data_IF_701663557283
#
_entry.id   IF_701663557283
#
_cell.length_a   1.000
_cell.length_b   1.000
_cell.length_c   1.000
_cell.angle_alpha   90.00
_cell.angle_beta   90.00
_cell.angle_gamma   90.00
#
_symmetry.space_group_name_H-M   'P 1'
#
loop_
_entity.id
_entity.type
_entity.pdbx_description
1 polymer ?
#
# COMPACT_ATOMS: atom_id res chain seq x y z
N UNK A 1 -16.44 -22.87 17.46
CA UNK A 1 -14.61 -22.63 17.82
C UNK A 1 -14.62 -21.49 17.31
N UNK A 2 -13.85 -20.33 17.93
CA UNK A 2 -13.34 -19.20 17.40
C UNK A 2 -12.22 -19.41 16.77
N UNK A 3 -12.13 -19.46 15.66
CA UNK A 3 -10.74 -19.19 14.41
C UNK A 3 -10.41 -17.76 14.86
N UNK A 4 -8.89 -17.64 15.48
CA UNK A 4 -8.19 -16.89 15.69
C UNK A 4 -7.59 -15.98 13.84
N UNK A 5 -7.21 -14.68 14.20
CA UNK A 5 -6.85 -13.69 13.14
C UNK A 5 -5.88 -14.80 12.38
N UNK A 6 -4.82 -15.29 13.17
CA UNK A 6 -3.94 -16.47 12.54
C UNK A 6 -3.98 -17.45 11.81
N UNK A 7 -4.90 -17.94 12.77
CA UNK A 7 -5.46 -18.85 11.85
C UNK A 7 -6.16 -18.87 10.73
N UNK A 8 -7.23 -17.88 10.44
CA UNK A 8 -7.57 -17.74 9.39
C UNK A 8 -6.77 -17.18 8.04
N UNK A 9 -5.69 -16.18 8.79
CA UNK A 9 -4.31 -16.13 7.56
C UNK A 9 -4.05 -17.12 7.23
N UNK A 10 -3.14 -17.99 7.97
CA UNK A 10 -2.69 -19.11 7.96
C UNK A 10 -4.08 -20.34 6.73
N UNK A 11 -4.89 -20.56 6.69
CA UNK A 11 -5.74 -20.86 6.09
C UNK A 11 -5.62 -20.61 4.91
N UNK A 12 -6.07 -19.00 4.79
CA UNK A 12 -6.10 -17.96 3.77
C UNK A 12 -4.78 -18.14 2.69
N UNK A 13 -3.38 -17.94 3.29
CA UNK A 13 -1.91 -18.36 2.68
C UNK A 13 -2.20 -19.82 2.55
N UNK A 14 -3.02 -20.81 2.64
CA UNK A 14 -2.61 -22.30 2.54
C UNK A 14 -3.58 -22.40 1.00
N UNK A 15 -4.63 -21.54 0.93
CA UNK A 15 -5.55 -21.94 -0.42
C UNK A 15 -4.79 -21.27 -1.42
N UNK A 16 -4.78 -19.69 -0.96
CA UNK A 16 -3.68 -19.02 -2.44
C UNK A 16 -2.41 -18.97 -2.87
N UNK A 17 -1.58 -19.81 -1.93
CA UNK A 17 -0.14 -20.27 -2.67
C UNK A 17 -0.27 -21.77 -3.00
N UNK A 18 -1.30 -22.41 -2.33
CA UNK A 18 -1.25 -23.72 -3.08
C UNK A 18 -0.72 -24.71 -2.12
N UNK A 19 0.00 -24.39 -0.98
CA UNK A 19 0.59 -25.61 -0.01
C UNK A 19 0.27 -24.88 1.14
N UNK A 20 0.20 -26.06 2.23
CA UNK A 20 -0.29 -26.07 3.44
C UNK A 20 0.53 -25.00 4.00
N UNK A 21 0.01 -23.83 4.83
CA UNK A 21 0.71 -23.16 5.70
C UNK A 21 0.47 -23.00 7.37
N UNK A 22 1.38 -23.38 8.51
CA UNK A 22 0.29 -22.73 10.04
C UNK A 22 1.30 -22.08 9.99
N UNK A 23 0.74 -20.73 10.92
CA UNK A 23 2.06 -20.18 11.73
C UNK A 23 2.21 -20.71 12.73
N UNK A 24 3.61 -20.77 13.29
CA UNK A 24 4.10 -21.17 13.56
C UNK A 24 4.67 -20.26 15.30
N UNK A 25 5.42 -19.33 14.28
CA UNK A 25 6.09 -18.17 15.10
C UNK A 25 5.60 -16.65 14.44
N UNK A 26 5.77 -16.18 15.11
CA UNK A 26 5.24 -14.62 14.96
C UNK A 26 7.04 -13.74 15.42
N UNK A 27 6.95 -12.60 14.45
CA UNK A 27 7.66 -11.82 14.69
C UNK A 27 7.18 -10.70 14.78
N UNK A 28 6.82 -9.36 15.70
CA UNK A 28 6.67 -8.18 15.25
C UNK A 28 7.64 -7.11 14.77
N UNK A 29 7.36 -6.37 13.60
CA UNK A 29 8.37 -6.14 13.09
C UNK A 29 7.99 -4.73 13.19
N UNK A 30 8.87 -3.48 13.58
CA UNK A 30 8.81 -2.30 14.03
C UNK A 30 8.86 -1.72 12.56
N UNK A 31 8.04 -0.01 12.37
CA UNK A 31 8.63 0.77 11.39
C UNK A 31 6.96 1.02 10.30
N UNK A 32 5.87 0.20 11.27
CA UNK A 32 4.71 1.34 10.44
C UNK A 32 3.98 2.42 11.68
N UNK A 33 3.67 3.83 10.64
CA UNK A 33 3.10 4.16 11.31
C UNK A 33 1.46 4.34 11.18
N UNK A 34 0.73 3.33 10.31
CA UNK A 34 -0.34 3.18 9.96
C UNK A 34 -0.60 1.74 10.31
N UNK A 35 -0.25 0.80 10.44
CA UNK A 35 -0.37 -0.42 10.50
C UNK A 35 0.62 -1.30 11.20
N UNK A 36 0.10 -2.52 11.66
CA UNK A 36 0.91 -3.51 12.80
C UNK A 36 1.50 -4.40 11.74
N UNK A 37 3.09 -4.63 11.35
CA UNK A 37 3.56 -5.45 10.61
C UNK A 37 3.70 -6.36 11.47
N UNK A 38 4.09 -7.90 11.53
CA UNK A 38 4.62 -9.21 11.61
C UNK A 38 5.40 -9.72 10.84
N UNK A 39 6.51 -10.83 10.80
CA UNK A 39 6.98 -11.86 9.95
C UNK A 39 5.82 -12.83 10.67
N UNK A 40 5.79 -14.31 9.92
CA UNK A 40 5.19 -14.87 10.31
C UNK A 40 5.97 -15.98 9.69
N UNK A 41 6.05 -17.17 10.28
CA UNK A 41 6.50 -18.64 9.85
C UNK A 41 6.09 -19.44 10.01
N UNK A 42 6.26 -20.51 9.60
CA UNK A 42 6.23 -22.19 9.68
C UNK A 42 7.78 -22.17 9.43
N UNK A 43 7.90 -24.11 9.38
CA UNK A 43 9.06 -24.69 8.95
C UNK A 43 10.03 -24.51 7.94
N UNK A 44 8.88 -23.95 7.02
CA UNK A 44 9.47 -24.18 5.32
C UNK A 44 9.16 -22.87 4.78
N UNK A 45 8.04 -21.98 5.45
CA UNK A 45 8.14 -20.85 4.73
C UNK A 45 7.85 -19.50 5.57
N UNK A 46 7.90 -18.40 4.89
CA UNK A 46 7.81 -16.99 5.77
C UNK A 46 6.91 -16.11 4.68
N UNK A 47 6.06 -15.02 5.63
CA UNK A 47 5.40 -14.20 4.94
C UNK A 47 5.53 -12.61 5.33
N UNK A 48 5.64 -11.79 4.84
CA UNK A 48 5.15 -10.37 5.73
C UNK A 48 4.04 -10.13 5.85
N UNK A 49 3.16 -9.35 6.78
CA UNK A 49 2.02 -9.65 6.93
C UNK A 49 1.87 -8.13 7.68
N UNK A 50 0.47 -7.12 6.94
CA UNK A 50 0.39 -6.06 7.47
C UNK A 50 -1.00 -6.40 8.32
N UNK A 51 -1.28 -5.59 9.23
CA UNK A 51 -2.84 -5.22 9.83
C UNK A 51 -3.05 -4.93 10.73
N UNK A 52 -3.90 -4.36 10.41
CA UNK A 52 -4.72 -3.62 11.88
C UNK A 52 -5.87 -4.11 12.35
N UNK A 53 -6.93 -3.02 13.50
CA UNK A 53 -8.21 -2.91 13.48
C UNK A 53 -9.02 -2.11 12.73
N UNK A 54 -10.23 -2.55 12.15
CA UNK A 54 -11.03 -1.62 11.35
C UNK A 54 -12.41 -0.67 12.05
N UNK A 55 -12.78 0.15 11.98
CA UNK A 55 -14.06 1.04 12.87
C UNK A 55 -14.59 0.75 11.60
N UNK A 56 -14.89 0.28 10.33
CA UNK A 56 -16.05 0.15 9.32
C UNK A 56 -15.01 -0.64 8.44
N UNK A 57 -15.99 -1.35 7.84
CA UNK A 57 -15.47 -2.15 6.32
C UNK A 57 -15.53 -0.94 4.95
N UNK A 58 -15.77 0.20 5.24
CA UNK A 58 -15.68 1.07 3.61
C UNK A 58 -14.47 1.96 4.29
N UNK A 59 -13.66 1.54 5.43
CA UNK A 59 -12.16 2.54 5.53
C UNK A 59 -10.81 1.07 5.58
N UNK A 60 -10.95 0.20 4.48
CA UNK A 60 -9.92 -0.45 3.89
C UNK A 60 -8.43 0.13 3.13
N UNK A 61 -7.82 0.16 3.76
CA UNK A 61 -6.27 0.74 3.18
C UNK A 61 -5.57 -0.22 2.58
N UNK A 62 -5.62 -1.49 3.00
CA UNK A 62 -4.47 -2.39 2.23
C UNK A 62 -4.82 -3.59 1.54
N UNK A 63 -6.03 -3.44 1.12
CA UNK A 63 -6.69 -3.85 -0.59
C UNK A 63 -6.04 -2.57 -1.21
N UNK A 64 -5.99 -1.30 -1.27
CA UNK A 64 -5.60 -0.39 -2.06
C UNK A 64 -4.08 -0.76 -2.60
N UNK A 65 -3.20 -0.74 -1.05
CA UNK A 65 -2.26 -0.96 -1.25
C UNK A 65 -1.76 -2.40 -2.15
N UNK A 66 -2.09 -3.48 -1.74
CA UNK A 66 -2.32 -4.55 -2.52
C UNK A 66 -2.38 -4.52 -4.31
N UNK A 67 -3.40 -3.57 -4.54
CA UNK A 67 -3.69 -3.22 -5.95
C UNK A 67 -1.99 -2.41 -6.90
N UNK A 68 -1.80 -1.46 -6.04
CA UNK A 68 -0.46 -0.67 -6.22
C UNK A 68 0.64 -1.99 -6.26
N UNK A 69 1.10 -2.79 -5.47
CA UNK A 69 2.01 -3.60 -5.16
C UNK A 69 1.57 -4.47 -6.23
N UNK A 70 0.63 -4.96 -6.97
CA UNK A 70 0.59 -5.70 -7.93
C UNK A 70 0.76 -4.83 -9.28
N UNK A 71 0.39 -3.51 -9.55
CA UNK A 71 0.74 -3.32 -10.80
C UNK A 71 2.52 -2.57 -10.99
N UNK A 72 2.73 -2.39 -9.32
CA UNK A 72 4.68 -2.76 -9.57
C UNK A 72 5.09 -3.84 -9.98
N UNK A 73 4.26 -4.91 -9.83
CA UNK A 73 4.98 -6.52 -9.76
C UNK A 73 4.78 -6.40 -11.72
N UNK A 74 4.05 -6.28 -12.24
CA UNK A 74 3.19 -6.11 -13.63
C UNK A 74 3.68 -5.44 -14.28
N UNK A 75 4.81 -4.00 -14.00
CA UNK A 75 5.68 -3.09 -14.53
C UNK A 75 7.24 -3.87 -14.65
N UNK A 76 7.33 -4.61 -14.03
CA UNK A 76 8.22 -5.68 -13.94
C UNK A 76 10.03 -5.00 -14.06
N UNK A 77 9.89 -3.70 -13.52
CA UNK A 77 11.03 -2.46 -13.48
C UNK A 77 11.81 -2.81 -11.82
N UNK A 78 10.77 -2.80 -11.11
CA UNK A 78 11.43 -3.08 -9.29
C UNK A 78 11.30 -4.32 -9.05
N UNK A 79 11.76 -5.08 -7.94
CA UNK A 79 11.69 -6.22 -7.34
C UNK A 79 10.74 -5.46 -5.95
N UNK A 80 9.52 -6.08 -6.30
CA UNK A 80 8.16 -5.90 -4.94
C UNK A 80 8.01 -6.93 -4.75
N UNK A 81 7.78 -7.62 -3.36
CA UNK A 81 6.91 -8.53 -2.62
C UNK A 81 5.93 -8.95 -3.24
N UNK A 82 5.90 -10.17 -3.73
CA UNK A 82 4.40 -10.61 -4.38
C UNK A 82 3.34 -10.75 -3.17
N UNK A 83 2.43 -10.23 -3.75
CA UNK A 83 0.88 -10.07 -3.00
C UNK A 83 0.64 -11.52 -2.78
N UNK A 84 0.58 -12.26 -1.48
CA UNK A 84 -0.30 -13.96 -0.95
C UNK A 84 -1.77 -13.49 -1.41
N UNK A 85 -2.16 -12.75 0.00
CA UNK A 85 -3.94 -12.76 -0.09
C UNK A 85 -3.96 -11.05 0.81
N UNK A 86 -5.51 -11.02 0.26
CA UNK A 86 -5.69 -9.69 1.64
C UNK A 86 -6.81 -9.61 1.90
N UNK A 87 -7.34 -9.08 2.94
CA UNK A 87 -8.83 -9.27 2.93
C UNK A 87 -9.27 -8.53 4.42
N UNK A 88 -10.91 -8.94 5.07
CA UNK A 88 -10.93 -8.10 6.06
C UNK A 88 -11.40 -9.53 6.91
N UNK A 89 -11.25 -9.57 7.95
CA UNK A 89 -11.91 -10.84 8.64
C UNK A 89 -12.66 -9.75 10.28
N UNK A 90 -13.47 -10.65 10.62
CA UNK A 90 -13.94 -10.02 12.11
C UNK A 90 -13.56 -11.73 12.91
N UNK A 91 -12.68 -10.76 14.02
CA UNK A 91 -12.45 -11.35 15.10
C UNK A 91 -13.12 -11.03 16.78
N UNK A 92 -14.06 -11.75 17.53
CA UNK A 92 -14.20 -10.99 18.50
C UNK A 92 -15.21 -9.79 18.92
N UNK A 93 -16.27 -9.54 17.81
CA UNK A 93 -17.00 -8.57 16.82
C UNK A 93 -15.91 -7.17 16.63
N UNK A 94 -14.90 -7.59 16.19
CA UNK A 94 -13.63 -6.97 15.83
C UNK A 94 -13.51 -7.05 14.31
N UNK A 95 -13.41 -6.00 13.28
CA UNK A 95 -13.08 -6.43 11.98
C UNK A 95 -11.37 -5.42 12.05
N UNK A 96 -11.15 -6.53 11.06
CA UNK A 96 -9.91 -6.36 11.23
C UNK A 96 -9.19 -6.58 9.70
N UNK A 97 -8.29 -5.90 8.97
CA UNK A 97 -7.71 -6.19 7.82
C UNK A 97 -6.52 -6.19 7.72
N UNK A 98 -5.92 -6.93 6.56
CA UNK A 98 -4.93 -8.09 6.27
C UNK A 98 -4.29 -7.89 4.95
N UNK A 99 -3.18 -8.14 5.04
CA UNK A 99 -2.43 -8.07 3.32
C UNK A 99 -1.28 -8.51 3.84
N UNK A 100 -0.93 -9.83 3.13
CA UNK A 100 -0.12 -10.92 3.48
C UNK A 100 0.41 -10.55 1.91
N UNK A 101 2.45 -10.64 2.22
CA UNK A 101 3.16 -10.88 1.09
C UNK A 101 4.66 -11.60 1.23
N UNK A 102 5.08 -11.60 0.74
CA UNK A 102 6.31 -12.45 0.26
C UNK A 102 7.45 -11.80 1.11
N UNK A 103 8.07 -12.77 2.16
CA UNK A 103 8.91 -12.06 3.01
C UNK A 103 10.02 -11.73 1.90
N UNK A 104 10.69 -10.38 2.12
CA UNK A 104 12.25 -9.96 1.61
C UNK A 104 12.92 -9.90 2.09
N UNK A 105 14.11 -10.52 2.34
CA UNK A 105 15.45 -10.48 3.12
C UNK A 105 15.81 -8.94 2.64
N UNK A 106 16.43 -8.02 3.48
CA UNK A 106 16.47 -6.74 3.28
C UNK A 106 18.21 -7.26 3.78
N UNK A 107 19.11 -6.63 3.22
CA UNK A 107 20.12 -6.59 3.75
C UNK A 107 20.81 -4.62 3.21
N UNK A 108 22.10 -4.87 4.04
CA UNK A 108 22.83 -3.09 3.98
C UNK A 108 22.52 -3.28 2.70
N UNK A 109 22.49 -1.82 1.76
CA UNK A 109 22.56 -1.24 0.55
C UNK A 109 23.89 -0.88 0.80
N UNK A 110 24.73 -1.33 -0.56
CA UNK A 110 26.29 -0.96 -1.17
C UNK A 110 25.34 0.60 -2.21
N UNK A 111 26.81 1.37 -2.04
CA UNK A 111 26.71 2.42 -2.96
C UNK A 111 26.31 1.94 -4.32
N UNK A 112 26.39 1.10 -5.47
CA UNK A 112 25.90 0.58 -6.32
C UNK A 112 24.55 0.06 -6.90
N UNK A 113 23.84 -0.27 -5.63
CA UNK A 113 22.77 -0.66 -5.35
C UNK A 113 21.64 0.74 -5.90
N UNK A 114 22.25 1.81 -4.95
CA UNK A 114 21.47 2.76 -5.15
C UNK A 114 21.54 3.49 -6.77
N UNK A 115 22.78 2.93 -7.09
CA UNK A 115 22.69 3.47 -9.02
C UNK A 115 21.65 2.89 -10.02
N UNK A 116 21.64 1.24 -8.91
CA UNK A 116 21.15 0.18 -10.06
C UNK A 116 19.11 0.35 -9.17
N UNK A 117 18.95 0.76 -8.34
CA UNK A 117 17.50 1.72 -8.14
C UNK A 117 17.36 2.48 -8.74
N UNK A 118 17.99 3.62 -9.14
CA UNK A 118 17.45 5.19 -9.57
C UNK A 118 17.25 5.04 -11.10
N UNK A 119 18.02 3.90 -11.49
CA UNK A 119 18.24 3.11 -13.00
C UNK A 119 16.83 2.48 -13.54
N UNK A 120 16.22 1.53 -12.32
CA UNK A 120 14.85 1.06 -12.20
C UNK A 120 13.65 1.50 -12.24
N UNK A 121 14.03 2.79 -11.36
CA UNK A 121 12.72 3.72 -10.85
C UNK A 121 12.56 4.79 -12.57
N UNK A 122 14.08 5.02 -13.20
CA UNK A 122 13.53 5.91 -14.50
C UNK A 122 13.36 4.77 -15.21
N UNK A 123 13.41 3.58 -15.11
CA UNK A 123 12.75 2.37 -16.50
C UNK A 123 11.35 2.44 -15.86
N UNK A 124 10.76 2.41 -14.99
CA UNK A 124 9.41 2.55 -14.34
C UNK A 124 8.24 3.42 -15.02
N UNK A 125 9.18 4.96 -14.64
CA UNK A 125 8.71 5.82 -15.29
C UNK A 125 8.28 5.98 -16.79
N UNK A 126 9.13 5.17 -17.53
CA UNK A 126 9.13 5.15 -18.84
C UNK A 126 7.94 4.06 -19.59
N UNK A 127 7.66 3.03 -18.42
CA UNK A 127 6.88 1.93 -18.84
C UNK A 127 5.41 2.06 -18.42
N UNK A 128 5.21 3.22 -17.84
CA UNK A 128 3.43 3.31 -16.92
C UNK A 128 3.34 4.47 -17.97
N UNK A 129 2.65 4.42 -19.07
CA UNK A 129 1.72 5.40 -19.63
C UNK A 129 0.97 4.89 -20.34
N UNK A 130 -0.02 4.94 -19.76
CA UNK A 130 -1.69 5.70 -20.07
C UNK A 130 -1.81 6.75 -21.14
N UNK A 131 -3.26 6.80 -21.62
CA UNK A 131 -3.54 7.78 -22.36
C UNK A 131 -3.74 8.93 -20.97
N UNK A 132 -4.65 8.54 -19.89
CA UNK A 132 -4.69 9.49 -19.02
C UNK A 132 -3.85 9.36 -17.34
N UNK A 133 -4.17 10.61 -16.66
CA UNK A 133 -2.93 10.45 -15.41
C UNK A 133 -4.15 10.16 -14.45
N UNK A 134 -4.04 9.13 -13.35
CA UNK A 134 -4.92 9.01 -12.71
C UNK A 134 -4.41 7.56 -12.26
N UNK A 135 -5.76 7.17 -11.62
CA UNK A 135 -5.73 5.23 -10.97
C UNK A 135 -7.24 5.09 -11.16
N UNK A 136 -7.47 3.80 -10.89
CA UNK A 136 -8.69 2.99 -11.43
C UNK A 136 -9.54 3.47 -10.32
N UNK A 137 -8.73 3.45 -9.04
CA UNK A 137 -9.67 4.20 -7.74
C UNK A 137 -8.85 4.84 -6.77
N UNK A 138 -9.32 5.51 -5.66
CA UNK A 138 -8.74 6.17 -4.86
C UNK A 138 -7.52 5.64 -3.60
N UNK A 139 -6.91 5.80 -3.30
CA UNK A 139 -5.69 5.22 -2.44
C UNK A 139 -5.17 6.11 -1.41
N UNK A 140 -4.56 6.10 -0.82
CA UNK A 140 -4.16 6.39 0.61
C UNK A 140 -2.54 6.90 0.41
N UNK A 141 -2.36 8.74 1.19
CA UNK A 141 -1.27 8.94 1.92
C UNK A 141 -0.94 8.93 2.92
N UNK A 142 -0.38 8.01 3.75
CA UNK A 142 -0.55 7.75 5.40
C UNK A 142 -2.20 6.88 5.25
N UNK A 143 -2.69 8.19 6.20
CA UNK A 143 -4.20 7.92 6.59
C UNK A 143 -5.25 9.42 5.77
N UNK A 144 -4.40 9.86 4.91
CA UNK A 144 -5.37 10.57 4.07
C UNK A 144 -5.27 9.94 2.56
N UNK A 145 -6.95 10.33 2.50
CA UNK A 145 -7.14 9.64 1.17
C UNK A 145 -6.89 10.20 -0.05
N UNK A 146 -6.27 9.90 -1.15
CA UNK A 146 -5.44 10.46 -2.08
C UNK A 146 -6.74 10.45 -3.24
N UNK A 147 -7.01 11.21 -3.89
CA UNK A 147 -7.81 11.05 -4.73
C UNK A 147 -7.45 11.38 -6.50
N UNK A 148 -7.68 9.99 -7.12
CA UNK A 148 -6.89 9.83 -8.29
C UNK A 148 -8.21 9.83 -9.66
N UNK A 149 -9.01 10.78 -9.70
CA UNK A 149 -9.87 10.99 -10.63
C UNK A 149 -9.15 11.07 -11.50
N UNK A 150 -9.10 10.20 -13.17
CA UNK A 150 -8.61 10.23 -14.08
C UNK A 150 -8.75 11.61 -15.05
N UNK A 151 -7.45 12.23 -15.10
CA UNK A 151 -7.87 13.44 -16.37
C UNK A 151 -6.41 13.13 -17.60
N UNK A 152 -6.53 14.27 -18.36
CA UNK A 152 -5.85 14.13 -19.81
C UNK A 152 -4.73 14.91 -19.52
N UNK A 153 -4.72 15.38 -18.70
CA UNK A 153 -3.33 16.20 -18.03
C UNK A 153 -2.61 16.27 -16.89
N UNK A 154 -1.43 15.90 -17.27
CA UNK A 154 -0.52 15.88 -15.82
C UNK A 154 -0.40 17.31 -14.89
N UNK A 155 -0.81 18.41 -15.52
CA UNK A 155 -0.77 19.40 -14.74
C UNK A 155 -2.40 19.67 -13.56
N UNK A 156 -3.51 19.45 -14.39
CA UNK A 156 -4.55 19.25 -13.66
C UNK A 156 -4.17 17.99 -12.80
N UNK A 157 -4.38 17.01 -13.49
CA UNK A 157 -4.10 16.10 -11.87
C UNK A 157 -3.56 15.77 -11.02
N UNK A 158 -1.92 16.83 -11.17
CA UNK A 158 -1.48 17.35 -10.37
C UNK A 158 -1.85 18.04 -9.05
N UNK A 159 -2.11 19.42 -10.00
CA UNK A 159 -3.06 20.52 -9.07
C UNK A 159 -4.32 20.35 -8.32
N UNK A 160 -5.32 19.39 -9.17
CA UNK A 160 -6.58 19.49 -8.42
C UNK A 160 -6.48 18.13 -7.18
N UNK A 161 -5.85 16.79 -7.65
CA UNK A 161 -5.86 15.63 -6.65
C UNK A 161 -4.55 15.40 -6.17
N UNK A 162 -3.79 16.31 -5.99
CA UNK A 162 -2.54 16.43 -5.17
C UNK A 162 -2.30 17.62 -4.29
N UNK A 163 -2.06 18.68 -4.81
CA UNK A 163 -1.82 19.85 -3.61
C UNK A 163 -3.44 20.31 -3.46
N UNK A 164 -4.59 20.45 -4.32
CA UNK A 164 -5.41 21.02 -4.34
C UNK A 164 -6.62 20.01 -3.21
N UNK A 165 -6.17 18.89 -3.25
CA UNK A 165 -6.37 18.15 -2.74
C UNK A 165 -6.64 18.18 -0.84
N UNK A 166 -4.89 18.12 -0.64
CA UNK A 166 -4.33 18.41 0.32
C UNK A 166 -4.43 19.57 1.40
N UNK A 167 -4.45 20.59 0.58
CA UNK A 167 -4.92 22.01 0.93
C UNK A 167 -6.29 21.99 1.33
N UNK A 168 -7.29 22.10 1.06
CA UNK A 168 -8.31 21.70 1.12
C UNK A 168 -8.67 20.61 2.53
N UNK A 169 -7.94 19.88 2.90
CA UNK A 169 -8.12 18.85 3.76
C UNK A 169 -7.34 20.18 4.80
N UNK A 170 -6.07 20.43 4.47
CA UNK A 170 -5.14 21.38 5.99
C UNK A 170 -6.43 22.58 6.06
N UNK A 171 -7.15 23.13 5.06
CA UNK A 171 -8.18 24.30 5.58
C UNK A 171 -9.40 23.53 6.31
N UNK A 172 -9.73 22.72 6.14
CA UNK A 172 -10.98 21.89 7.00
C UNK A 172 -10.32 21.01 8.73
N UNK A 173 -9.20 21.21 8.73
CA UNK A 173 -8.28 21.20 10.16
C UNK A 173 -8.26 22.47 10.75
N UNK A 174 -8.81 23.78 10.25
CA UNK A 174 -8.46 25.33 10.40
C UNK A 174 -6.71 25.86 9.95
N UNK A 175 -6.27 25.41 9.37
CA UNK A 175 -4.80 25.80 8.56
C UNK A 175 -5.35 26.68 7.48
N UNK A 176 -5.08 27.82 7.34
CA UNK A 176 -5.54 28.65 6.62
C UNK A 176 -4.03 28.92 5.62
N UNK A 177 -3.66 28.76 5.11
CA UNK A 177 -2.76 29.23 3.55
C UNK A 177 -3.07 30.31 3.24
N UNK A 178 -2.49 31.75 2.89
CA UNK A 178 -2.83 32.93 2.83
C UNK A 178 -2.59 33.16 0.83
N UNK A 179 -2.24 32.23 0.45
CA UNK A 179 -2.27 31.99 -1.36
C UNK A 179 -2.22 30.84 -2.09
N UNK A 180 -3.62 30.24 -1.46
CA UNK A 180 -4.00 29.10 -2.42
C UNK A 180 -4.04 29.43 -3.86
N UNK A 181 -4.82 30.88 -4.57
CA UNK A 181 -4.67 30.89 -5.57
C UNK A 181 -3.76 30.86 -6.43
N UNK A 182 -2.62 31.83 -5.37
CA UNK A 182 -1.59 31.90 -6.15
C UNK A 182 -0.53 30.50 -6.76
N UNK A 183 -0.68 29.71 -6.11
CA UNK A 183 0.00 28.07 -6.00
C UNK A 183 -1.05 27.47 -7.09
N UNK A 184 -2.81 27.23 -7.10
CA UNK A 184 -2.76 26.95 -8.35
C UNK A 184 -2.57 27.81 -9.56
N UNK A 185 -2.57 29.29 -9.89
CA UNK A 185 -2.48 29.72 -10.77
C UNK A 185 -0.76 29.48 -11.40
N UNK A 186 0.05 28.91 -10.77
CA UNK A 186 1.38 29.07 -10.90
C UNK A 186 2.15 27.29 -11.24
N UNK A 187 0.71 26.56 -11.41
CA UNK A 187 0.78 25.03 -12.03
C UNK A 187 0.41 24.89 -13.44
N UNK A 188 -0.53 26.07 -14.01
CA UNK A 188 -0.85 25.97 -15.15
C UNK A 188 -0.05 26.84 -16.08
#
# INVERSE_FOLDING_TARGET
MHTTMWQFISEQISEHSGHLFVCQNRQPVAGGDTHQCAVIRDDSQRYFVKYRTLTSVDNTELDAEADGLKALANAACIRTPKVICYGVLEEEHQLHEYLVMQYLKLSQSASEDWLTCGKQLAQLHRTTSGPEYGWPRDNYIGRSVQLNTATDSWATFFAESRIGAMLELLARQGHVWCNIDVCATQIY
#
